data_IF_952412756191
#
_entry.id   IF_952412756191
#
_cell.length_a   1.000
_cell.length_b   1.000
_cell.length_c   1.000
_cell.angle_alpha   90.00
_cell.angle_beta   90.00
_cell.angle_gamma   90.00
#
_symmetry.space_group_name_H-M   'P 1'
#
loop_
_entity.id
_entity.type
_entity.pdbx_description
1 polymer ?
#
# COMPACT_ATOMS: atom_id res chain seq x y z
N UNK A 1 9.84 7.56 -25.39
CA UNK A 1 10.06 7.48 -23.39
C UNK A 1 9.86 6.30 -23.63
N UNK A 2 10.83 5.60 -22.90
CA UNK A 2 10.55 4.08 -22.65
C UNK A 2 10.38 4.45 -20.87
N UNK A 3 9.72 3.16 -20.70
CA UNK A 3 9.53 2.40 -19.09
C UNK A 3 10.59 1.63 -18.82
N UNK A 4 11.33 2.05 -17.72
CA UNK A 4 12.06 1.04 -17.23
C UNK A 4 11.55 0.66 -15.70
N UNK A 5 10.99 -0.39 -15.56
CA UNK A 5 10.13 -1.16 -14.47
C UNK A 5 11.15 -2.40 -13.85
N UNK A 6 11.63 -2.09 -12.71
CA UNK A 6 12.69 -2.52 -11.95
C UNK A 6 11.96 -3.27 -10.77
N UNK A 7 11.86 -4.58 -10.84
CA UNK A 7 10.94 -5.06 -9.72
C UNK A 7 10.09 -6.23 -10.27
N UNK A 8 10.01 -7.56 -10.03
CA UNK A 8 8.95 -8.68 -11.02
C UNK A 8 8.25 -9.21 -9.47
N UNK A 9 8.37 -8.58 -7.96
CA UNK A 9 8.15 -9.52 -6.90
C UNK A 9 6.72 -9.56 -7.36
N UNK A 10 5.96 -10.00 -5.97
CA UNK A 10 4.69 -10.81 -6.06
C UNK A 10 3.38 -9.91 -6.33
N UNK A 11 3.67 -8.26 -6.49
CA UNK A 11 2.79 -7.26 -6.35
C UNK A 11 3.01 -6.37 -7.68
N UNK A 12 3.42 -6.55 -8.83
CA UNK A 12 4.32 -6.13 -10.18
C UNK A 12 3.48 -6.81 -10.89
N UNK A 13 3.52 -8.16 -11.45
CA UNK A 13 3.34 -8.54 -12.32
C UNK A 13 1.79 -8.10 -12.61
N UNK A 14 0.63 -8.34 -12.65
CA UNK A 14 -0.02 -7.94 -13.63
C UNK A 14 -0.42 -6.39 -14.31
N UNK A 15 0.31 -5.31 -13.54
CA UNK A 15 0.51 -4.32 -14.47
C UNK A 15 1.39 -4.00 -15.06
N UNK A 16 2.62 -4.89 -14.59
CA UNK A 16 3.96 -4.83 -15.85
C UNK A 16 2.98 -5.45 -17.19
N UNK A 17 2.53 -6.61 -17.08
CA UNK A 17 1.78 -6.92 -18.39
C UNK A 17 1.15 -6.11 -18.86
N UNK A 18 0.04 -5.47 -18.73
CA UNK A 18 -0.52 -4.78 -19.04
C UNK A 18 -0.38 -3.57 -19.74
N UNK A 19 1.00 -2.70 -19.41
CA UNK A 19 1.54 -2.07 -20.06
C UNK A 19 2.43 -2.47 -20.62
N UNK A 20 2.74 -3.65 -21.19
CA UNK A 20 3.66 -4.21 -21.85
C UNK A 20 2.75 -4.57 -23.53
N UNK A 21 1.79 -5.51 -22.90
CA UNK A 21 0.34 -5.39 -24.01
C UNK A 21 -0.63 -4.71 -24.44
N UNK A 22 -0.37 -3.27 -23.85
CA UNK A 22 -0.89 -2.34 -23.94
C UNK A 22 0.06 -1.48 -25.09
N UNK A 23 1.33 -2.29 -25.43
CA UNK A 23 2.24 -1.59 -26.43
C UNK A 23 3.16 -0.03 -26.16
N UNK A 24 3.48 -0.09 -25.06
CA UNK A 24 4.41 0.47 -24.73
C UNK A 24 6.14 0.03 -24.24
N UNK A 25 6.60 0.93 -24.53
CA UNK A 25 7.94 0.84 -24.45
C UNK A 25 8.50 0.46 -23.12
N UNK A 26 8.87 -0.73 -22.73
CA UNK A 26 9.20 -1.05 -21.25
C UNK A 26 10.42 -2.29 -21.22
N UNK A 27 11.41 -1.72 -20.74
CA UNK A 27 12.10 -2.61 -20.37
C UNK A 27 12.30 -3.25 -18.86
N UNK A 28 12.60 -4.49 -18.61
CA UNK A 28 12.38 -4.92 -17.26
C UNK A 28 13.70 -5.12 -16.36
N UNK A 29 13.62 -4.97 -15.37
CA UNK A 29 14.69 -4.80 -14.10
C UNK A 29 14.85 -5.51 -13.31
N UNK A 30 15.19 -6.84 -13.47
CA UNK A 30 15.68 -7.54 -11.82
C UNK A 30 16.62 -8.35 -11.46
N UNK A 31 16.78 -8.48 -10.14
CA UNK A 31 17.97 -9.56 -9.69
C UNK A 31 18.21 -10.34 -10.22
N UNK A 32 16.90 -11.71 -10.38
CA UNK A 32 17.69 -12.63 -10.86
C UNK A 32 16.35 -12.82 -12.22
N UNK A 33 17.17 -12.41 -13.42
CA UNK A 33 16.43 -12.50 -14.70
C UNK A 33 15.84 -13.85 -14.85
N UNK A 34 16.37 -15.15 -14.50
CA UNK A 34 15.50 -15.75 -15.06
C UNK A 34 13.93 -16.25 -14.57
N UNK A 35 13.79 -16.00 -12.74
CA UNK A 35 12.61 -15.70 -12.69
C UNK A 35 11.75 -14.67 -13.41
N UNK A 36 12.39 -13.31 -13.98
CA UNK A 36 11.52 -12.33 -14.62
C UNK A 36 11.05 -12.96 -15.58
N UNK A 37 11.96 -14.00 -16.52
CA UNK A 37 11.63 -14.92 -17.67
C UNK A 37 10.08 -15.22 -17.35
N UNK A 38 10.64 -16.35 -16.47
CA UNK A 38 9.61 -17.22 -15.65
C UNK A 38 7.53 -16.34 -15.55
N UNK A 39 8.58 -15.29 -14.77
CA UNK A 39 6.67 -14.27 -14.22
C UNK A 39 5.98 -13.78 -15.69
N UNK A 40 7.25 -13.15 -16.76
CA UNK A 40 6.61 -12.97 -17.54
C UNK A 40 6.68 -13.94 -19.15
N UNK A 41 6.40 -15.22 -19.16
CA UNK A 41 6.04 -15.89 -20.02
C UNK A 41 4.44 -16.09 -20.46
N UNK A 42 5.45 -15.78 -22.27
CA UNK A 42 4.16 -15.13 -22.86
C UNK A 42 3.76 -13.91 -23.32
N UNK A 43 4.90 -13.68 -22.97
CA UNK A 43 5.14 -11.51 -22.88
C UNK A 43 6.65 -11.68 -23.86
N UNK A 44 6.82 -10.68 -24.57
CA UNK A 44 8.19 -10.33 -25.17
C UNK A 44 8.31 -9.02 -24.46
N UNK A 45 9.62 -9.20 -23.56
CA UNK A 45 10.06 -7.99 -23.35
C UNK A 45 11.63 -8.33 -23.08
N UNK A 46 11.98 -6.54 -23.09
CA UNK A 46 13.71 -6.99 -23.04
C UNK A 46 13.92 -6.50 -21.42
N UNK A 47 14.78 -7.91 -21.18
CA UNK A 47 15.19 -7.92 -19.53
C UNK A 47 16.35 -7.91 -18.91
N UNK A 48 16.99 -7.03 -17.88
CA UNK A 48 18.05 -7.04 -18.14
C UNK A 48 18.43 -7.08 -16.05
N UNK A 49 19.58 -7.70 -16.08
CA UNK A 49 19.77 -8.03 -14.77
C UNK A 49 19.96 -6.56 -14.07
N UNK A 50 19.91 -6.61 -12.51
CA UNK A 50 19.03 -4.52 -11.67
C UNK A 50 20.56 -4.20 -11.66
N UNK A 51 21.28 -3.62 -12.37
CA UNK A 51 22.05 -2.66 -11.57
C UNK A 51 22.09 -1.34 -11.98
N UNK A 52 22.33 -0.37 -10.97
CA UNK A 52 21.77 0.68 -11.13
C UNK A 52 22.83 1.55 -12.03
N UNK A 53 24.05 1.13 -12.49
CA UNK A 53 24.93 1.72 -12.92
C UNK A 53 24.67 1.59 -14.62
N UNK A 54 23.87 -0.03 -14.76
CA UNK A 54 23.39 -0.13 -16.49
C UNK A 54 22.21 0.45 -16.55
N UNK A 55 21.11 0.87 -15.43
CA UNK A 55 20.27 1.36 -15.47
C UNK A 55 20.72 2.76 -16.01
N UNK A 56 21.44 3.71 -15.09
CA UNK A 56 21.75 4.58 -15.45
C UNK A 56 22.59 5.19 -17.13
N UNK A 57 23.33 4.20 -17.21
CA UNK A 57 23.51 4.24 -18.77
C UNK A 57 22.55 3.78 -19.97
N UNK A 58 21.75 3.72 -19.57
CA UNK A 58 20.64 3.24 -20.50
C UNK A 58 19.36 4.54 -20.26
N UNK A 59 19.04 5.20 -19.10
CA UNK A 59 18.24 5.93 -19.20
C UNK A 59 18.49 7.43 -19.83
N UNK A 60 17.42 7.67 -20.28
CA UNK A 60 17.41 9.39 -21.14
C UNK A 60 16.13 9.65 -20.70
N UNK A 61 16.72 11.41 -21.31
CA UNK A 61 15.18 12.64 -20.72
C UNK A 61 14.01 12.14 -21.02
N UNK A 62 13.25 12.21 -19.99
CA UNK A 62 11.60 11.58 -20.21
C UNK A 62 11.18 10.45 -20.01
N UNK A 63 11.94 9.32 -20.02
CA UNK A 63 11.72 8.40 -19.37
C UNK A 63 11.36 7.84 -18.15
N UNK A 64 10.81 6.81 -17.71
CA UNK A 64 10.15 6.61 -16.44
C UNK A 64 11.09 5.25 -15.97
N UNK A 65 11.09 5.64 -14.74
CA UNK A 65 11.30 4.48 -13.88
C UNK A 65 10.24 4.25 -12.95
N UNK A 66 10.17 2.94 -12.84
CA UNK A 66 8.90 2.20 -12.23
C UNK A 66 9.64 1.19 -10.86
N UNK A 67 9.47 1.93 -10.11
CA UNK A 67 10.37 1.17 -8.76
C UNK A 67 9.19 -0.14 -7.79
N UNK A 68 9.54 -0.90 -8.04
CA UNK A 68 8.70 -2.04 -7.53
C UNK A 68 9.35 -3.00 -6.75
N UNK A 69 10.86 -2.30 -6.66
CA UNK A 69 11.98 -2.93 -5.26
C UNK A 69 11.50 -2.95 -3.90
N UNK A 70 12.49 -3.59 -2.96
CA UNK A 70 12.71 -2.91 -1.58
C UNK A 70 12.63 -1.39 -1.53
N UNK A 71 12.04 -0.55 -0.37
CA UNK A 71 12.00 0.49 0.03
C UNK A 71 13.26 1.35 -0.10
N UNK A 72 14.75 0.77 0.21
CA UNK A 72 15.73 1.36 -0.08
C UNK A 72 15.91 1.27 -1.38
N UNK A 73 15.46 1.34 -2.33
CA UNK A 73 15.53 1.64 -4.09
C UNK A 73 15.34 2.31 -4.14
N UNK A 74 14.06 3.24 -3.68
CA UNK A 74 13.36 4.12 -3.89
C UNK A 74 13.60 5.62 -3.91
N UNK A 75 14.62 5.97 -2.96
CA UNK A 75 15.00 7.39 -2.96
C UNK A 75 16.60 7.42 -3.78
N UNK A 76 17.42 6.06 -4.28
CA UNK A 76 18.33 5.82 -4.79
C UNK A 76 17.42 6.39 -6.40
N UNK A 77 16.69 5.42 -6.19
CA UNK A 77 15.99 5.50 -8.23
C UNK A 77 15.52 6.57 -8.22
N UNK A 78 14.74 7.51 -7.09
CA UNK A 78 13.99 8.87 -7.34
C UNK A 78 14.93 10.20 -7.53
N UNK A 79 16.49 9.98 -7.02
CA UNK A 79 17.63 10.94 -7.73
C UNK A 79 17.77 10.53 -8.60
N UNK A 80 18.35 8.98 -9.15
CA UNK A 80 18.89 8.58 -10.48
C UNK A 80 18.11 9.42 -11.50
N UNK A 81 16.69 9.47 -11.42
CA UNK A 81 15.16 10.05 -12.09
C UNK A 81 15.57 11.26 -12.23
N UNK A 82 15.55 12.01 -11.01
CA UNK A 82 16.18 13.83 -11.39
C UNK A 82 17.34 13.93 -11.85
N UNK A 83 18.16 13.69 -12.05
CA UNK A 83 19.72 13.72 -12.57
C UNK A 83 19.54 13.27 -13.96
N UNK A 84 18.97 12.28 -14.41
CA UNK A 84 18.70 12.14 -16.14
C UNK A 84 17.71 12.79 -16.30
N UNK A 85 16.73 13.47 -15.41
CA UNK A 85 15.65 14.63 -16.32
C UNK A 85 14.74 13.76 -16.65
N UNK A 86 14.44 11.53 -15.66
CA UNK A 86 13.19 11.33 -15.99
C UNK A 86 12.40 11.38 -15.13
N UNK A 87 11.54 10.54 -15.16
CA UNK A 87 10.12 10.75 -14.17
C UNK A 87 10.18 9.39 -13.20
N UNK A 88 9.87 9.35 -12.15
CA UNK A 88 10.10 8.05 -11.06
C UNK A 88 8.30 7.90 -10.61
N UNK A 89 7.70 6.62 -10.54
CA UNK A 89 6.69 6.05 -10.35
C UNK A 89 6.79 5.04 -8.94
N UNK A 90 5.98 5.13 -8.01
CA UNK A 90 6.03 3.65 -6.90
C UNK A 90 4.94 4.10 -6.00
N UNK A 91 4.77 2.46 -5.78
CA UNK A 91 3.63 2.43 -4.62
C UNK A 91 3.37 2.43 -3.66
N UNK A 92 4.67 2.69 -3.05
CA UNK A 92 4.90 2.59 -1.84
C UNK A 92 4.82 4.21 -0.78
N UNK A 93 5.20 4.14 0.14
CA UNK A 93 4.41 5.37 0.97
C UNK A 93 6.01 6.22 1.31
N UNK A 94 5.59 7.54 1.10
CA UNK A 94 6.78 8.64 1.10
C UNK A 94 7.21 8.79 2.23
N UNK A 95 8.60 8.87 2.05
CA UNK A 95 9.68 8.80 3.19
C UNK A 95 10.03 9.97 3.40
N UNK A 96 10.76 10.84 4.54
CA UNK A 96 10.95 12.31 4.67
C UNK A 96 12.34 12.22 3.82
N UNK A 97 12.70 11.19 3.46
CA UNK A 97 13.64 11.50 2.53
C UNK A 97 13.15 11.46 0.90
N UNK A 98 11.94 11.15 0.54
CA UNK A 98 11.98 10.90 -0.86
C UNK A 98 11.24 12.30 -1.11
N UNK A 99 9.95 13.22 0.65
CA UNK A 99 9.58 14.20 0.58
C UNK A 99 10.64 15.04 0.29
N UNK A 100 11.77 15.25 0.58
CA UNK A 100 13.10 16.01 0.39
C UNK A 100 13.37 16.69 -1.21
N UNK A 101 13.11 15.32 -1.88
CA UNK A 101 13.49 15.65 -3.36
C UNK A 101 12.57 16.64 -3.94
N UNK A 102 11.03 16.94 -3.27
CA UNK A 102 10.31 18.00 -4.08
C UNK A 102 11.29 18.98 -4.78
N UNK A 103 11.32 19.93 -4.32
CA UNK A 103 12.10 21.01 -5.16
C UNK A 103 13.48 20.66 -6.10
N UNK A 104 14.02 19.62 -5.99
CA UNK A 104 14.98 19.18 -6.88
C UNK A 104 14.42 18.18 -8.53
N UNK A 105 13.28 17.75 -7.94
CA UNK A 105 12.46 17.31 -9.21
C UNK A 105 11.62 18.41 -9.82
N UNK A 106 10.94 19.41 -9.03
CA UNK A 106 10.09 20.72 -9.87
C UNK A 106 10.80 21.34 -10.57
N UNK A 107 12.49 21.84 -10.06
CA UNK A 107 13.32 22.21 -10.95
C UNK A 107 14.32 21.53 -12.02
N UNK A 108 14.21 20.15 -12.17
CA UNK A 108 13.79 19.41 -13.55
C UNK A 108 13.11 19.31 -14.12
N UNK A 109 12.09 19.59 -13.61
CA UNK A 109 10.56 19.55 -14.36
C UNK A 109 10.10 17.71 -14.57
N UNK A 110 10.17 17.03 -13.46
CA UNK A 110 9.82 15.93 -13.53
C UNK A 110 8.95 15.55 -12.20
N UNK A 111 8.02 14.57 -12.40
CA UNK A 111 7.29 14.05 -11.62
C UNK A 111 7.94 12.74 -10.78
N UNK A 112 7.71 13.07 -9.57
CA UNK A 112 7.59 12.00 -8.84
C UNK A 112 6.45 11.36 -7.78
N UNK A 113 5.74 10.20 -8.76
CA UNK A 113 4.51 9.58 -8.26
C UNK A 113 4.91 8.90 -7.32
N UNK A 114 4.49 8.87 -5.91
CA UNK A 114 4.64 7.73 -5.12
C UNK A 114 2.74 7.57 -4.87
N UNK A 115 2.80 6.40 -3.80
CA UNK A 115 1.79 6.30 -3.30
C UNK A 115 0.42 5.70 -3.97
N UNK A 116 1.04 5.54 -5.06
CA UNK A 116 -0.09 4.79 -6.08
C UNK A 116 -0.03 3.30 -6.41
N UNK A 117 -0.52 2.52 -5.52
CA UNK A 117 -0.75 1.08 -5.22
C UNK A 117 -2.54 1.42 -4.67
N UNK A 118 -2.37 0.38 -3.61
CA UNK A 118 -3.55 -0.38 -3.25
C UNK A 118 -3.66 0.82 -1.66
N UNK A 119 -3.02 0.34 -0.64
CA UNK A 119 -2.94 0.92 0.19
C UNK A 119 -1.14 1.04 0.44
N UNK A 120 -0.93 2.00 0.36
CA UNK A 120 -1.27 3.78 0.20
C UNK A 120 -1.87 3.56 -1.63
N UNK A 121 -2.77 4.30 -1.83
CA UNK A 121 -3.35 4.46 -3.04
C UNK A 121 -5.04 4.60 -3.67
N UNK A 122 -5.20 3.04 -4.05
CA UNK A 122 -6.96 3.33 -4.12
C UNK A 122 -7.59 3.85 -2.84
N UNK A 123 -7.17 3.38 -1.21
CA UNK A 123 -7.54 4.10 0.19
C UNK A 123 -7.61 5.26 -0.45
N UNK A 124 -6.23 6.31 -0.91
CA UNK A 124 -6.38 7.81 -0.83
C UNK A 124 -7.63 8.18 -2.10
N UNK A 125 -7.57 7.58 -2.95
CA UNK A 125 -8.66 8.35 -4.09
C UNK A 125 -9.77 7.83 -3.41
N UNK A 126 -10.21 6.66 -2.61
CA UNK A 126 -11.93 6.93 -2.32
C UNK A 126 -11.53 7.93 -1.42
N UNK A 127 -10.62 8.24 -0.43
CA UNK A 127 -10.77 9.27 0.91
C UNK A 127 -10.95 10.62 0.34
N UNK A 128 -10.43 11.31 -0.59
CA UNK A 128 -10.65 12.09 -1.59
C UNK A 128 -11.86 12.30 -2.37
N UNK A 129 -12.01 10.85 -2.84
CA UNK A 129 -13.63 11.14 -3.14
C UNK A 129 -14.43 11.54 -2.05
N UNK A 130 -14.50 10.72 -1.02
CA UNK A 130 -15.89 10.97 0.26
C UNK A 130 -15.50 12.59 1.01
N UNK A 131 -13.85 12.49 1.31
CA UNK A 131 -13.76 14.34 1.77
C UNK A 131 -14.58 15.21 0.38
N UNK A 132 -14.57 15.26 -0.33
CA UNK A 132 -14.68 16.01 -1.61
C UNK A 132 -16.65 15.82 -1.98
N UNK A 133 -17.03 14.79 -1.34
CA UNK A 133 -18.56 14.71 -1.49
C UNK A 133 -19.40 15.61 -0.39
N UNK A 134 -18.87 14.98 0.98
CA UNK A 134 -18.69 15.71 2.10
C UNK A 134 -18.81 17.67 2.01
N UNK A 135 -17.55 17.91 1.55
CA UNK A 135 -17.52 19.28 0.94
C UNK A 135 -18.60 19.83 0.19
N UNK A 136 -18.83 19.29 -0.97
CA UNK A 136 -20.39 19.49 -1.67
C UNK A 136 -21.52 19.30 -1.01
N UNK A 137 -21.58 18.57 -0.09
CA UNK A 137 -23.13 18.34 0.18
C UNK A 137 -23.58 19.88 1.01
N UNK A 138 -22.62 20.95 2.00
CA UNK A 138 -23.09 22.08 2.27
C UNK A 138 -23.79 21.74 3.67
N UNK A 139 -23.96 20.33 4.20
CA UNK A 139 -24.02 20.35 5.54
C UNK A 139 -23.38 20.11 6.56
N UNK A 140 -21.90 20.79 6.54
CA UNK A 140 -20.97 21.16 7.47
C UNK A 140 -21.33 22.39 8.27
N UNK A 141 -20.68 22.64 9.55
CA UNK A 141 -21.00 23.75 10.30
C UNK A 141 -20.17 23.30 11.44
N UNK A 142 -20.23 24.62 12.56
CA UNK A 142 -19.51 24.62 13.44
C UNK A 142 -19.30 23.39 14.38
N UNK A 143 -20.66 23.08 14.51
CA UNK A 143 -20.87 21.62 15.63
C UNK A 143 -20.76 20.55 15.33
N UNK A 144 -20.70 20.20 13.59
CA UNK A 144 -20.26 18.86 13.01
C UNK A 144 -19.04 18.13 13.07
N UNK A 145 -19.23 16.84 13.96
CA UNK A 145 -18.19 15.73 14.69
C UNK A 145 -17.93 15.16 12.89
N UNK A 146 -17.06 14.41 12.94
CA UNK A 146 -16.42 14.06 11.73
C UNK A 146 -15.68 12.94 12.10
N UNK A 147 -16.08 11.72 11.73
CA UNK A 147 -15.25 10.60 11.68
C UNK A 147 -14.29 9.51 10.56
N UNK A 148 -13.72 9.24 10.18
CA UNK A 148 -12.90 8.73 9.14
C UNK A 148 -11.84 7.52 9.53
N UNK A 149 -12.97 6.20 8.72
CA UNK A 149 -11.82 5.03 8.76
C UNK A 149 -11.37 5.00 7.42
N UNK A 150 -10.56 4.07 7.21
CA UNK A 150 -9.78 3.14 6.24
C UNK A 150 -8.92 2.27 6.70
N UNK A 151 -9.90 1.16 6.43
CA UNK A 151 -9.19 -0.40 6.82
C UNK A 151 -9.02 -1.27 5.59
N UNK A 152 -7.81 -1.57 5.52
CA UNK A 152 -7.33 -2.75 4.12
C UNK A 152 -7.09 -3.46 4.78
N UNK A 153 -7.00 -4.92 3.97
CA UNK A 153 -6.03 -5.89 4.25
C UNK A 153 -6.43 -7.04 2.99
N UNK A 154 -5.11 -7.58 3.14
CA UNK A 154 -4.98 -9.10 2.26
C UNK A 154 -5.35 -10.06 3.04
N UNK A 155 -6.27 -11.22 2.93
CA UNK A 155 -6.39 -12.39 3.71
C UNK A 155 -6.57 -13.19 2.63
N UNK A 156 -6.29 -14.87 2.66
CA UNK A 156 -6.55 -15.78 2.34
C UNK A 156 -8.13 -16.55 1.84
N UNK A 157 -8.68 -16.34 0.27
CA UNK A 157 -10.16 -16.91 0.23
C UNK A 157 -10.46 -18.34 1.36
N UNK A 158 -9.80 -19.10 1.81
CA UNK A 158 -9.81 -20.29 2.69
C UNK A 158 -8.66 -20.03 3.72
N UNK A 159 -9.18 -19.63 4.94
CA UNK A 159 -8.42 -19.27 6.10
C UNK A 159 -7.62 -20.88 6.46
N UNK A 160 -6.59 -20.63 6.60
CA UNK A 160 -5.45 -21.64 7.31
C UNK A 160 -5.72 -21.59 8.68
N UNK A 161 -4.79 -22.14 9.85
CA UNK A 161 -4.52 -22.13 11.08
C UNK A 161 -4.18 -20.84 11.54
N UNK A 162 -3.27 -20.30 10.97
CA UNK A 162 -2.42 -19.32 10.95
C UNK A 162 -3.26 -18.02 10.59
N UNK A 163 -4.35 -17.82 9.62
CA UNK A 163 -5.04 -17.40 9.40
C UNK A 163 -4.55 -16.11 8.64
N UNK A 164 -3.47 -16.51 7.78
CA UNK A 164 -3.03 -14.99 6.97
C UNK A 164 -2.25 -16.16 6.10
N UNK A 165 -2.06 -15.47 4.70
CA UNK A 165 -1.26 -16.09 3.66
C UNK A 165 -0.44 -14.94 3.17
N UNK A 166 0.68 -14.87 2.60
CA UNK A 166 1.54 -13.84 2.05
C UNK A 166 1.11 -13.43 0.49
N UNK A 167 0.43 -12.62 0.17
CA UNK A 167 0.32 -12.25 -0.96
C UNK A 167 1.38 -10.94 -1.62
N UNK A 168 2.18 -10.19 -0.37
CA UNK A 168 3.49 -9.54 -0.25
C UNK A 168 4.25 -9.70 0.77
N UNK A 169 5.48 -8.76 1.12
CA UNK A 169 6.79 -9.28 1.76
C UNK A 169 6.25 -9.30 3.06
N UNK A 170 6.67 -10.62 3.46
CA UNK A 170 6.06 -11.11 4.94
C UNK A 170 6.96 -10.23 6.10
N UNK A 171 8.49 -10.41 5.60
CA UNK A 171 9.48 -9.07 6.22
C UNK A 171 8.63 -7.81 6.36
N UNK A 172 7.81 -7.47 5.39
CA UNK A 172 7.22 -5.95 5.97
C UNK A 172 5.95 -5.92 6.53
N UNK A 173 5.69 -7.04 6.38
CA UNK A 173 4.08 -7.51 7.59
C UNK A 173 5.00 -7.54 9.35
N UNK A 174 5.83 -8.38 9.28
CA UNK A 174 6.66 -8.09 10.89
C UNK A 174 7.00 -6.85 10.97
N UNK A 175 7.78 -6.26 10.39
CA UNK A 175 8.27 -5.11 10.30
C UNK A 175 7.05 -3.59 10.60
N UNK A 176 5.65 -3.54 9.94
CA UNK A 176 4.67 -2.74 10.03
C UNK A 176 4.11 -3.11 11.67
N UNK A 177 4.07 -4.49 12.17
CA UNK A 177 3.78 -4.50 13.42
C UNK A 177 4.35 -4.03 14.36
N UNK A 178 5.97 -4.06 14.14
CA UNK A 178 6.71 -3.19 15.39
C UNK A 178 6.89 -1.93 15.37
N UNK A 179 6.06 -1.15 14.10
CA UNK A 179 5.89 0.28 13.93
C UNK A 179 4.91 0.93 15.14
N UNK A 180 4.92 1.41 15.55
CA UNK A 180 3.71 2.50 16.32
C UNK A 180 2.57 3.03 15.45
N UNK A 181 1.92 3.02 16.04
CA UNK A 181 0.57 3.51 15.11
C UNK A 181 0.56 5.13 16.25
N UNK A 182 -0.28 5.93 15.19
CA UNK A 182 -1.07 7.30 15.71
C UNK A 182 -2.08 7.49 14.82
N UNK A 183 -3.13 8.27 15.50
CA UNK A 183 -4.76 8.31 14.99
C UNK A 183 -5.16 9.38 16.20
N UNK A 184 -6.82 9.33 15.36
CA UNK A 184 -7.59 10.51 16.45
C UNK A 184 -8.45 9.15 16.97
N UNK A 185 -8.67 9.48 18.32
CA UNK A 185 -10.21 9.22 19.03
C UNK A 185 -10.29 9.74 19.75
N UNK A 186 -12.32 10.35 19.80
CA UNK A 186 -12.77 10.24 21.11
C UNK A 186 -12.35 12.03 20.70
N UNK A 187 -11.67 12.39 19.73
CA UNK A 187 -11.02 13.74 19.78
C UNK A 187 -9.57 14.01 20.29
N UNK A 188 -8.82 13.03 20.22
CA UNK A 188 -7.73 12.84 21.26
C UNK A 188 -6.89 12.22 20.42
N UNK A 189 -5.53 12.30 20.59
CA UNK A 189 -4.48 11.46 19.98
C UNK A 189 -4.57 10.26 20.54
N UNK A 190 -4.24 9.38 19.92
CA UNK A 190 -5.00 7.88 20.30
C UNK A 190 -3.29 7.43 19.41
N UNK A 191 -2.21 6.91 20.44
CA UNK A 191 -0.99 6.48 20.13
C UNK A 191 -0.80 5.25 20.78
N UNK A 192 -0.40 3.99 19.65
CA UNK A 192 0.06 2.69 20.19
C UNK A 192 1.34 2.14 19.83
N UNK A 193 2.24 2.15 21.08
CA UNK A 193 3.33 1.22 20.87
C UNK A 193 3.35 -0.20 19.74
N UNK A 194 2.18 -0.61 20.17
CA UNK A 194 2.15 -2.08 19.55
C UNK A 194 0.89 -2.19 19.18
N UNK A 195 0.80 -1.92 17.86
CA UNK A 195 -0.73 -1.86 16.82
C UNK A 195 -1.63 -2.90 17.61
N UNK A 196 -0.87 -4.72 17.96
CA UNK A 196 -2.05 -5.46 18.12
C UNK A 196 -2.66 -4.98 19.58
N UNK A 197 -2.32 -4.01 20.52
CA UNK A 197 -3.10 -3.84 21.94
C UNK A 197 -4.15 -3.66 21.62
N UNK A 198 -4.50 -2.55 20.07
CA UNK A 198 -5.63 -1.61 19.87
C UNK A 198 -6.15 -2.72 18.75
N UNK A 199 -6.08 -4.05 18.76
CA UNK A 199 -7.33 -4.75 17.92
C UNK A 199 -8.25 -4.81 18.14
N UNK A 200 -9.56 -4.67 17.36
CA UNK A 200 -10.92 -4.41 17.78
C UNK A 200 -11.57 -5.17 17.02
N UNK A 201 -12.88 -5.46 16.78
CA UNK A 201 -13.94 -6.46 15.81
C UNK A 201 -14.63 -5.05 15.16
N UNK A 202 -14.61 -5.71 14.04
CA UNK A 202 -14.77 -4.72 12.47
C UNK A 202 -16.01 -5.50 11.83
N UNK A 203 -17.10 -5.29 11.74
CA UNK A 203 -18.52 -5.33 11.05
C UNK A 203 -17.93 -4.93 9.76
N UNK A 204 -17.47 -5.49 8.08
CA UNK A 204 -17.13 -4.64 7.03
C UNK A 204 -18.54 -4.61 6.27
N UNK A 205 -18.69 -3.63 6.28
CA UNK A 205 -20.52 -3.41 5.44
C UNK A 205 -20.53 -3.74 3.80
N UNK A 206 -19.85 -5.07 3.90
CA UNK A 206 -19.49 -5.77 2.03
C UNK A 206 -21.21 -6.26 1.92
N UNK A 207 -21.30 -6.68 0.55
CA UNK A 207 -22.49 -7.49 0.40
C UNK A 207 -23.00 -8.37 1.19
N UNK A 208 -22.27 -9.44 1.56
CA UNK A 208 -22.34 -10.34 2.69
C UNK A 208 -22.00 -9.74 3.74
N UNK A 209 -22.23 -8.81 5.27
CA UNK A 209 -21.89 -8.33 6.40
C UNK A 209 -21.15 -9.52 6.76
N UNK A 210 -19.37 -9.34 6.92
CA UNK A 210 -18.49 -10.48 7.81
C UNK A 210 -17.63 -9.28 8.71
N UNK A 211 -17.26 -10.34 10.28
CA UNK A 211 -16.65 -9.76 10.91
C UNK A 211 -15.19 -9.58 10.80
N UNK A 212 -13.99 -9.11 10.62
CA UNK A 212 -12.80 -9.21 10.85
C UNK A 212 -12.22 -8.50 12.23
N UNK A 213 -11.09 -8.81 12.22
CA UNK A 213 -10.13 -7.91 13.16
C UNK A 213 -9.65 -6.53 12.58
N UNK A 214 -9.19 -5.43 13.14
CA UNK A 214 -8.88 -4.41 12.52
C UNK A 214 -8.06 -3.65 13.84
N UNK A 215 -6.96 -3.44 13.38
CA UNK A 215 -6.31 -2.21 13.91
C UNK A 215 -5.52 -0.90 13.34
N UNK A 216 -5.21 -0.18 14.34
CA UNK A 216 -4.54 1.08 13.58
C UNK A 216 -3.17 0.96 13.12
N UNK A 217 -2.85 1.24 11.85
CA UNK A 217 -1.73 1.23 11.15
C UNK A 217 -0.60 2.53 10.57
N UNK A 218 0.62 2.47 11.35
CA UNK A 218 1.60 3.63 11.44
C UNK A 218 0.79 4.81 11.83
N UNK A 219 1.37 6.18 11.40
CA UNK A 219 0.68 7.48 11.64
C UNK A 219 -0.51 7.92 10.93
N UNK A 220 -1.67 7.79 10.97
CA UNK A 220 -2.96 8.33 10.15
C UNK A 220 -2.63 9.97 10.06
N UNK A 221 -1.84 10.45 10.79
CA UNK A 221 -2.34 11.90 11.30
C UNK A 221 -1.91 13.03 10.01
N UNK A 222 -0.92 12.58 9.34
CA UNK A 222 -0.52 13.42 8.16
C UNK A 222 -1.78 13.45 6.95
N UNK A 223 -2.40 12.34 6.80
CA UNK A 223 -3.25 12.25 6.28
C UNK A 223 -4.62 13.52 5.74
N UNK A 224 -4.70 13.46 7.16
CA UNK A 224 -6.07 14.60 7.56
C UNK A 224 -5.42 15.99 6.43
N UNK A 225 -4.42 16.50 6.69
CA UNK A 225 -3.70 17.43 5.62
C UNK A 225 -3.56 16.92 4.22
N UNK A 226 -3.20 15.68 3.83
CA UNK A 226 -3.35 15.80 2.45
C UNK A 226 -4.86 14.88 1.77
N UNK A 227 -5.26 14.11 2.66
CA UNK A 227 -6.92 14.32 1.93
C UNK A 227 -7.65 15.95 2.07
N UNK A 228 -7.06 16.74 2.35
CA UNK A 228 -7.59 18.11 2.44
C UNK A 228 -8.79 18.63 3.62
N UNK A 229 -8.69 17.44 4.79
CA UNK A 229 -9.60 17.83 5.74
C UNK A 229 -9.75 19.29 5.79
N UNK A 230 -10.91 19.92 6.26
CA UNK A 230 -11.24 21.30 6.50
C UNK A 230 -10.68 21.20 8.29
N UNK A 231 -9.31 22.53 8.36
CA UNK A 231 -9.03 22.62 9.73
C UNK A 231 -10.09 22.82 11.07
N UNK A 232 -11.18 23.27 10.12
CA UNK A 232 -12.63 23.87 11.05
C UNK A 232 -13.21 22.73 11.43
N UNK A 233 -13.04 21.53 10.69
CA UNK A 233 -14.30 20.32 11.28
C UNK A 233 -13.35 19.60 12.31
N UNK A 234 -14.32 19.55 13.35
CA UNK A 234 -14.19 18.80 14.92
C UNK A 234 -14.28 16.99 14.66
N UNK A 235 -12.87 16.58 14.50
CA UNK A 235 -12.36 15.07 14.19
C UNK A 235 -12.32 14.59 15.29
N UNK A 236 -13.84 13.82 15.29
CA UNK A 236 -13.99 12.72 16.27
C UNK A 236 -13.35 11.87 16.44
N UNK A 237 -12.98 10.66 15.17
CA UNK A 237 -12.08 9.68 14.80
C UNK A 237 -11.62 9.96 13.49
N UNK A 238 -10.38 9.77 13.58
CA UNK A 238 -9.47 9.22 12.51
C UNK A 238 -8.59 8.26 12.02
N UNK A 239 -8.59 7.14 11.71
CA UNK A 239 -7.96 6.33 11.49
C UNK A 239 -7.52 5.52 10.06
N UNK A 240 -6.13 5.02 10.19
CA UNK A 240 -6.13 4.61 8.64
C UNK A 240 -5.49 3.37 9.31
N UNK A 241 -6.12 1.75 8.78
CA UNK A 241 -5.65 0.79 9.65
C UNK A 241 -5.70 -0.57 9.22
N UNK A 242 -5.19 -1.46 9.62
CA UNK A 242 -5.15 -2.79 8.85
C UNK A 242 -6.26 -4.02 9.16
N UNK A 243 -6.85 -4.54 8.47
CA UNK A 243 -7.56 -5.65 8.85
C UNK A 243 -7.55 -6.74 8.52
N UNK A 244 -7.58 -8.12 9.39
CA UNK A 244 -7.34 -9.40 9.28
C UNK A 244 -8.50 -10.32 9.82
N UNK A 245 -8.73 -11.54 9.25
CA UNK A 245 -9.37 -12.40 9.96
C UNK A 245 -10.24 -12.31 11.29
N UNK A 246 -10.84 -12.57 11.23
CA UNK A 246 -11.25 -13.08 12.35
C UNK A 246 -10.45 -14.35 13.51
N UNK A 247 -10.08 -13.75 14.31
CA UNK A 247 -8.74 -14.73 14.98
C UNK A 247 -7.44 -14.65 14.86
N UNK A 248 -7.30 -13.97 14.11
CA UNK A 248 -6.29 -13.73 14.11
C UNK A 248 -5.26 -13.23 15.28
N UNK A 249 -5.66 -12.33 15.81
CA UNK A 249 -4.70 -12.06 16.59
C UNK A 249 -4.33 -13.19 17.63
N UNK A 250 -5.76 -14.37 18.35
CA UNK A 250 -5.19 -15.54 19.20
C UNK A 250 -4.09 -16.23 18.27
N UNK A 251 -4.26 -16.56 16.97
CA UNK A 251 -3.39 -17.00 16.24
C UNK A 251 -1.96 -16.77 16.23
N UNK A 252 -1.92 -15.57 16.06
CA UNK A 252 -0.39 -14.63 15.86
C UNK A 252 0.01 -14.36 17.83
N UNK A 253 -0.57 -14.71 18.95
CA UNK A 253 -0.06 -13.93 19.99
C UNK A 253 1.14 -14.48 20.57
N UNK A 254 1.32 -16.17 20.01
CA UNK A 254 2.95 -16.23 20.20
C UNK A 254 3.97 -14.96 19.29
N UNK A 255 3.99 -14.93 18.14
CA UNK A 255 4.65 -14.16 17.18
C UNK A 255 4.22 -12.80 17.60
N UNK A 256 3.65 -12.04 18.41
CA UNK A 256 3.53 -10.44 19.10
C UNK A 256 4.72 -10.95 20.41
N UNK A 257 4.35 -11.42 20.94
CA UNK A 257 5.46 -11.83 21.90
C UNK A 257 6.73 -12.00 21.74
N UNK A 258 7.06 -12.64 20.64
CA UNK A 258 8.17 -12.65 19.80
C UNK A 258 8.86 -11.81 19.92
N UNK A 259 8.57 -10.65 18.25
CA UNK A 259 8.61 -9.69 17.85
C UNK A 259 8.81 -8.69 19.04
N UNK A 260 8.03 -8.41 19.91
CA UNK A 260 8.27 -7.69 20.74
C UNK A 260 9.92 -7.28 21.51
N UNK A 261 10.67 -8.32 21.35
CA UNK A 261 11.74 -8.85 22.33
C UNK A 261 12.55 -8.41 20.96
N UNK A 262 12.48 -8.34 19.71
CA UNK A 262 13.53 -8.47 19.12
C UNK A 262 14.24 -7.27 18.67
N UNK A 263 15.16 -6.62 19.10
CA UNK A 263 16.26 -5.45 19.14
C UNK A 263 17.26 -5.17 18.28
N UNK A 264 17.61 -4.51 17.76
CA UNK A 264 19.27 -4.31 17.41
C UNK A 264 19.77 -5.54 16.03
N UNK A 265 20.82 -5.37 15.55
CA UNK A 265 21.02 -6.30 15.02
C UNK A 265 20.76 -7.87 14.75
N UNK A 266 20.64 -8.53 16.35
CA UNK A 266 20.58 -9.78 15.78
C UNK A 266 18.96 -9.87 16.04
N UNK A 267 18.10 -8.71 16.59
CA UNK A 267 16.14 -8.49 16.17
C UNK A 267 16.34 -8.89 14.57
N UNK A 268 16.85 -8.41 14.00
CA UNK A 268 16.66 -8.10 12.47
C UNK A 268 16.83 -8.77 11.96
N UNK A 269 18.50 -9.94 12.32
CA UNK A 269 18.21 -10.78 11.09
C UNK A 269 17.18 -12.49 12.03
N UNK A 270 16.97 -12.15 13.33
CA UNK A 270 15.64 -12.96 13.82
C UNK A 270 14.61 -12.59 12.56
N UNK A 271 14.12 -11.27 12.44
CA UNK A 271 12.89 -10.99 11.55
C UNK A 271 12.97 -11.66 10.63
N UNK A 272 13.97 -11.36 9.74
CA UNK A 272 14.23 -12.23 8.28
C UNK A 272 14.00 -13.50 8.35
N UNK A 273 14.73 -14.69 9.16
CA UNK A 273 14.86 -15.92 9.41
C UNK A 273 13.18 -15.89 9.68
N UNK A 274 12.41 -15.20 10.49
CA UNK A 274 10.92 -15.51 10.62
C UNK A 274 10.28 -15.50 9.32
N UNK A 275 10.67 -14.48 8.43
CA UNK A 275 10.01 -14.12 7.17
C UNK A 275 10.28 -14.92 6.47
N UNK A 276 11.44 -15.52 6.42
CA UNK A 276 11.37 -16.60 5.18
C UNK A 276 10.67 -18.42 5.50
N UNK A 277 10.48 -18.54 7.25
CA UNK A 277 9.84 -19.06 7.24
C UNK A 277 8.01 -19.43 7.26
N UNK A 278 7.95 -18.11 7.45
CA UNK A 278 6.37 -17.70 7.33
C UNK A 278 6.45 -17.92 5.55
N UNK A 279 6.93 -17.92 4.95
CA UNK A 279 6.68 -17.89 3.34
C UNK A 279 6.95 -18.98 2.89
N UNK A 280 7.51 -20.26 3.60
CA UNK A 280 7.73 -21.17 3.17
C UNK A 280 5.80 -21.64 3.92
N UNK A 281 6.30 -21.70 4.75
CA UNK A 281 4.65 -22.17 5.57
C UNK A 281 3.21 -22.04 4.97
N UNK A 282 3.33 -20.57 4.89
CA UNK A 282 2.21 -19.71 4.47
C UNK A 282 2.12 -18.86 3.06
N UNK A 283 3.08 -19.46 2.34
CA UNK A 283 2.36 -18.59 0.86
C UNK A 283 1.18 -19.54 0.20
N UNK A 284 0.43 -18.64 -0.68
CA UNK A 284 -0.10 -19.58 -1.80
C UNK A 284 0.25 -20.22 -2.57
N UNK A 285 -0.62 -21.29 -2.65
CA UNK A 285 -0.03 -22.13 -3.89
C UNK A 285 -0.64 -21.89 -5.52
N UNK A 286 -0.11 -22.42 -6.28
CA UNK A 286 0.10 -22.19 -7.17
C UNK A 286 -1.92 -21.77 -7.96
N UNK A 287 -2.40 -20.90 -8.25
CA UNK A 287 -3.85 -20.23 -8.64
C UNK A 287 -4.36 -20.79 -7.15
N UNK A 288 -4.19 -20.60 -5.95
CA UNK A 288 -4.77 -20.32 -4.48
C UNK A 288 -5.19 -18.74 -5.26
N UNK A 289 -6.46 -18.68 -4.99
CA UNK A 289 -7.04 -17.12 -4.78
C UNK A 289 -6.95 -16.01 -3.75
N UNK A 290 -6.31 -15.51 -3.57
CA UNK A 290 -6.12 -14.17 -2.19
C UNK A 290 -7.55 -13.39 -2.58
N UNK A 291 -7.91 -12.72 -1.49
CA UNK A 291 -8.76 -11.57 -1.18
C UNK A 291 -8.11 -10.39 -0.69
N UNK A 292 -8.96 -9.75 -1.16
CA UNK A 292 -8.51 -8.35 -0.85
C UNK A 292 -9.53 -7.29 -0.43
N UNK A 293 -9.93 -6.60 1.20
CA UNK A 293 -10.83 -6.03 1.33
C UNK A 293 -10.31 -4.54 1.75
N UNK A 294 -11.04 -3.74 1.43
CA UNK A 294 -10.89 -2.29 1.39
C UNK A 294 -12.39 -1.63 1.74
N UNK A 295 -12.11 -1.12 2.88
CA UNK A 295 -13.62 -0.23 3.37
C UNK A 295 -13.13 1.12 3.60
N UNK A 296 -13.14 2.09 3.54
CA UNK A 296 -12.69 3.72 3.64
C UNK A 296 -14.48 4.28 3.69
N UNK A 297 -14.43 5.00 4.94
CA UNK A 297 -15.60 5.30 5.53
C UNK A 297 -15.56 6.45 5.96
N UNK A 298 -16.81 7.76 5.93
CA UNK A 298 -16.41 9.14 6.33
C UNK A 298 -18.08 9.01 6.51
N UNK A 299 -18.18 9.99 7.77
CA UNK A 299 -19.32 10.16 8.43
C UNK A 299 -19.29 11.69 9.62
N UNK A 300 -20.11 12.31 9.01
CA UNK A 300 -20.39 13.63 9.73
C UNK A 300 -22.34 13.36 10.69
N UNK A 301 -22.20 13.75 11.43
CA UNK A 301 -22.98 13.36 13.04
C UNK A 301 -22.88 15.38 13.62
N UNK A 302 -24.28 15.47 13.86
CA UNK A 302 -24.47 16.77 15.01
C UNK A 302 -25.71 16.26 15.92
N UNK A 303 -24.79 16.83 17.12
CA UNK A 303 -26.15 16.52 18.31
C UNK A 303 -26.32 14.99 18.25
N UNK A 304 -25.35 14.19 17.83
CA UNK A 304 -25.90 12.45 17.89
C UNK A 304 -26.20 12.07 16.93
N UNK A 305 -26.52 12.80 15.77
CA UNK A 305 -27.55 12.19 14.93
C UNK A 305 -26.86 12.20 13.12
N UNK A 306 -26.67 11.33 12.58
CA UNK A 306 -25.95 11.39 11.18
C UNK A 306 -26.67 12.37 10.24
N UNK A 307 -25.59 13.21 10.13
CA UNK A 307 -26.74 14.01 8.95
C UNK A 307 -25.77 13.70 7.46
N UNK A 308 -24.63 13.07 7.47
CA UNK A 308 -24.27 12.65 6.42
C UNK A 308 -23.20 11.11 6.87
N UNK A 309 -23.42 10.26 5.73
CA UNK A 309 -22.36 9.34 5.37
C UNK A 309 -22.33 8.05 4.40
N UNK A 310 -20.99 7.77 4.54
CA UNK A 310 -20.96 7.29 2.94
C UNK A 310 -19.29 6.68 3.22
N UNK A 311 -19.60 5.24 2.52
CA UNK A 311 -18.81 4.20 2.64
C UNK A 311 -18.58 3.74 1.31
N UNK A 312 -17.37 3.96 0.71
CA UNK A 312 -16.79 3.24 -0.37
C UNK A 312 -15.71 1.85 0.39
N UNK A 313 -16.56 1.34 -0.71
CA UNK A 313 -15.81 -0.67 -0.41
C UNK A 313 -15.45 -1.57 -1.89
N UNK A 314 -14.24 -2.08 -1.44
CA UNK A 314 -14.04 -3.20 -2.35
C UNK A 314 -13.64 -4.12 -1.28
N UNK A 315 -14.49 -5.64 -2.32
CA UNK A 315 -14.29 -6.84 -2.30
C UNK A 315 -13.59 -7.19 -3.42
N UNK A 316 -12.72 -7.42 -3.45
CA UNK A 316 -11.40 -8.21 -4.69
C UNK A 316 -11.01 -9.62 -4.72
N UNK A 317 -11.03 -10.09 -5.45
CA UNK A 317 -10.57 -12.11 -5.38
C UNK A 317 -9.11 -12.41 -6.82
N UNK A 318 -8.73 -13.07 -6.19
CA UNK A 318 -7.47 -13.31 -7.10
C UNK A 318 -8.77 -14.27 -8.39
N UNK A 319 -7.78 -14.24 -9.49
CA UNK A 319 -8.13 -15.18 -10.76
C UNK A 319 -7.45 -15.28 -11.52
N UNK A 320 -7.61 -15.37 -12.46
CA UNK A 320 -7.00 -16.43 -13.92
C UNK A 320 -5.54 -14.88 -14.30
N UNK A 321 -5.95 -13.67 -13.70
CA UNK A 321 -5.17 -12.60 -13.97
C UNK A 321 -4.13 -12.14 -13.37
N UNK A 322 -3.97 -13.11 -11.93
CA UNK A 322 -3.67 -12.71 -11.16
C UNK A 322 -4.10 -12.49 -9.87
N UNK A 323 -3.38 -12.63 -8.02
CA UNK A 323 -3.95 -12.50 -7.04
C UNK A 323 -4.59 -11.09 -6.76
N UNK A 324 -5.46 -10.72 -6.47
CA UNK A 324 -5.89 -9.66 -5.88
C UNK A 324 -5.07 -8.47 -5.47
N UNK A 325 -4.18 -8.83 -4.88
CA UNK A 325 -2.89 -7.66 -3.85
C UNK A 325 -2.30 -7.75 -5.32
N UNK A 326 -1.96 -8.67 -5.82
CA UNK A 326 -0.91 -8.23 -7.16
C UNK A 326 -1.62 -7.09 -8.28
N UNK A 327 -2.69 -7.15 -8.43
CA UNK A 327 -3.73 -6.49 -9.55
C UNK A 327 -3.84 -5.05 -9.22
N UNK A 328 -4.32 -4.90 -7.69
CA UNK A 328 -4.82 -3.63 -6.94
C UNK A 328 -3.66 -2.97 -6.86
N UNK A 329 -2.16 -3.30 -6.59
CA UNK A 329 -1.03 -2.58 -6.21
C UNK A 329 -0.52 -2.34 -7.44
N UNK A 330 -0.37 -3.65 -8.36
CA UNK A 330 0.52 -2.82 -9.79
C UNK A 330 -0.39 -2.08 -11.25
N UNK A 331 -1.93 -2.26 -11.41
CA UNK A 331 -2.63 -1.58 -12.17
C UNK A 331 -3.06 -0.04 -11.75
N UNK A 332 -2.71 0.02 -10.48
CA UNK A 332 -2.45 1.58 -10.53
C UNK A 332 -1.17 2.39 -10.78
N UNK A 333 -0.17 2.29 -10.44
CA UNK A 333 1.11 2.15 -10.92
C UNK A 333 1.24 1.88 -12.48
N UNK A 334 0.50 1.27 -13.40
CA UNK A 334 0.24 1.09 -15.14
C UNK A 334 -0.51 2.07 -14.99
N UNK A 335 -1.50 2.46 -14.55
CA UNK A 335 -1.74 3.92 -14.64
C UNK A 335 -1.55 5.20 -14.33
N UNK A 336 -0.73 5.20 -13.69
CA UNK A 336 0.11 6.26 -13.22
C UNK A 336 1.31 6.43 -14.48
N UNK A 337 1.34 5.60 -14.78
CA UNK A 337 2.41 5.79 -15.66
C UNK A 337 2.34 6.51 -16.97
N UNK A 338 0.89 5.53 -17.23
CA UNK A 338 0.44 5.70 -18.70
C UNK A 338 -0.36 7.68 -18.77
N UNK A 339 -0.75 8.00 -17.51
CA UNK A 339 -0.81 9.49 -17.17
C UNK A 339 0.53 10.65 -17.58
N UNK A 340 1.33 9.83 -17.33
CA UNK A 340 2.77 10.67 -17.29
C UNK A 340 2.84 10.45 -18.94
N UNK A 341 2.96 9.29 -19.58
CA UNK A 341 3.07 9.33 -21.07
C UNK A 341 2.00 10.39 -22.36
#
# INVERSE_FOLDING_TARGET
MAVHWCGTGLSAIPGLKKLILDGNNVIVWNRTVSKARKALEGVQVTIYEFDIKSLEEKLAPTDIIVSMLPGDWHVPLAKLAISKKAHFVSSSYISPEMKNLHNAALKAGVSLVNEIGLDPGIDHLMAHKLVNELKKSELMNAETEVSFLSYCGGVPKVPNEFKYKFSWSPLGVLKALKSPSRSIKDFENFEVSRPWDAITSYNAPLNNPEEFEVYPNRDSLPFIEQYIFDRNWKIKQFVRGTLRLKGWAQAWASIFNEIETLNGQAGEKRLIEMSEQFWRDNAYADNEPDRVILCVDLKAEQNNHVIWHKTYKMDAWGDTRGTAMARLVSYPVSFAVKAII
#
